data_IF_029342300940
#
_entry.id   IF_029342300940
#
_cell.length_a   1.000
_cell.length_b   1.000
_cell.length_c   1.000
_cell.angle_alpha   90.00
_cell.angle_beta   90.00
_cell.angle_gamma   90.00
#
_symmetry.space_group_name_H-M   'P 1'
#
loop_
_entity.id
_entity.type
_entity.pdbx_description
1 polymer ?
#
# COMPACT_ATOMS: atom_id res chain seq x y z
N UNK A 1 17.79 -5.03 4.45
CA UNK A 1 17.15 -4.68 3.48
C UNK A 1 16.84 -4.77 2.76
N UNK A 2 15.98 -5.74 2.08
CA UNK A 2 15.27 -5.95 0.75
C UNK A 2 14.98 -4.60 -0.33
N UNK A 3 15.11 -5.45 -1.20
CA UNK A 3 14.87 -4.06 -2.26
C UNK A 3 13.46 -3.39 -1.98
N UNK A 4 12.58 -4.49 -1.73
CA UNK A 4 10.97 -4.28 -1.32
C UNK A 4 10.79 -3.50 -0.63
N UNK A 5 11.84 -3.51 0.55
CA UNK A 5 11.59 -2.79 1.97
C UNK A 5 12.40 -1.75 2.04
N UNK A 6 13.20 -0.95 1.43
CA UNK A 6 13.92 -0.43 0.46
C UNK A 6 12.65 1.07 -0.27
N UNK A 7 12.56 0.49 -1.26
CA UNK A 7 10.91 0.51 -1.89
C UNK A 7 10.04 1.40 -1.25
N UNK A 8 9.56 0.52 -0.12
CA UNK A 8 8.55 0.88 0.64
C UNK A 8 8.67 1.78 1.45
N UNK A 9 9.82 2.10 2.03
CA UNK A 9 10.36 3.17 3.07
C UNK A 9 10.99 4.03 2.34
N UNK A 10 11.29 4.24 1.13
CA UNK A 10 10.90 5.74 0.23
C UNK A 10 9.77 6.04 0.09
N UNK A 11 9.01 5.10 -0.23
CA UNK A 11 7.34 5.71 -0.68
C UNK A 11 7.05 6.60 0.94
N UNK A 12 7.10 5.42 1.86
CA UNK A 12 6.81 6.44 3.32
C UNK A 12 7.22 7.50 3.50
N UNK A 13 8.91 7.56 3.17
CA UNK A 13 9.53 8.86 3.64
C UNK A 13 9.07 10.25 2.94
N UNK A 14 8.95 9.63 1.61
CA UNK A 14 8.23 11.20 0.45
C UNK A 14 7.08 11.10 0.88
N UNK A 15 5.74 10.34 1.44
CA UNK A 15 4.39 10.84 1.87
C UNK A 15 4.74 11.60 3.50
N UNK A 16 5.51 11.14 3.83
CA UNK A 16 5.38 11.97 5.21
C UNK A 16 6.01 13.46 5.07
N UNK A 17 6.69 13.56 4.35
CA UNK A 17 7.27 14.92 3.91
C UNK A 17 5.47 15.71 3.46
N UNK A 18 4.48 15.09 2.50
CA UNK A 18 3.52 15.74 2.15
C UNK A 18 2.71 15.83 3.80
N UNK A 19 2.53 15.27 4.81
CA UNK A 19 2.10 15.61 6.15
C UNK A 19 1.26 13.66 5.92
N UNK A 20 1.20 13.07 5.37
CA UNK A 20 0.52 11.80 5.03
C UNK A 20 1.59 10.18 5.71
N UNK A 21 1.37 9.04 5.83
CA UNK A 21 2.15 7.79 6.53
C UNK A 21 1.23 6.49 6.09
N UNK A 22 1.99 6.21 5.81
CA UNK A 22 1.50 4.56 5.44
C UNK A 22 1.25 3.83 6.86
N UNK A 23 0.27 3.33 7.01
CA UNK A 23 -0.38 2.25 7.79
C UNK A 23 0.78 1.06 7.95
N UNK A 24 0.60 0.34 8.58
CA UNK A 24 0.85 -1.26 8.39
C UNK A 24 0.08 -1.87 7.89
N UNK A 25 -0.91 -1.81 7.32
CA UNK A 25 -1.61 -2.55 6.45
C UNK A 25 -1.46 -2.46 4.95
N UNK A 26 -1.08 -1.23 4.51
CA UNK A 26 -0.47 -0.08 3.20
C UNK A 26 0.55 -0.71 2.93
N UNK A 27 1.46 -0.65 3.96
CA UNK A 27 3.03 -1.59 3.66
C UNK A 27 3.06 -2.51 3.78
N UNK A 28 1.91 -3.83 4.24
CA UNK A 28 1.71 -5.05 3.84
C UNK A 28 1.40 -5.15 2.54
N UNK A 29 0.27 -4.36 1.97
CA UNK A 29 -0.18 -4.58 0.30
C UNK A 29 0.79 -4.27 -0.32
N UNK A 30 1.73 -3.12 -0.19
CA UNK A 30 2.78 -3.27 -0.97
C UNK A 30 3.77 -3.91 -1.24
N UNK A 31 3.67 -4.40 0.15
CA UNK A 31 5.07 -5.97 0.22
C UNK A 31 4.30 -7.35 -0.86
N UNK A 32 2.84 -7.34 -0.60
CA UNK A 32 2.30 -8.16 -1.33
C UNK A 32 2.20 -7.97 -2.61
N UNK A 33 2.45 -7.14 -3.13
CA UNK A 33 2.26 -6.70 -5.10
C UNK A 33 3.79 -6.78 -5.25
N UNK A 34 4.91 -6.38 -4.86
CA UNK A 34 5.89 -6.44 -4.93
C UNK A 34 6.64 -7.88 -4.59
N UNK A 35 5.89 -8.51 -4.16
CA UNK A 35 6.47 -10.26 -3.98
C UNK A 35 5.14 -11.07 -4.99
N UNK A 36 4.43 -10.32 -5.45
CA UNK A 36 3.44 -10.75 -6.68
C UNK A 36 2.49 -12.14 -5.95
N UNK A 37 2.35 -11.67 -4.46
CA UNK A 37 1.37 -12.44 -3.92
C UNK A 37 -0.12 -11.95 -4.25
N UNK A 38 -0.13 -10.52 -4.93
CA UNK A 38 -1.56 -10.43 -5.29
C UNK A 38 -0.97 -9.51 -6.32
N UNK A 39 -2.11 -8.94 -7.23
CA UNK A 39 -1.56 -7.86 -8.63
C UNK A 39 -2.09 -6.62 -7.76
N UNK A 40 -1.74 -5.59 -8.21
CA UNK A 40 -1.87 -3.85 -7.76
C UNK A 40 -3.17 -3.71 -8.19
N UNK A 41 -3.90 -4.31 -9.55
CA UNK A 41 -5.74 -4.45 -9.95
C UNK A 41 -6.20 -5.21 -8.64
N UNK A 42 -6.32 -5.64 -8.51
CA UNK A 42 -6.91 -6.51 -7.23
C UNK A 42 -7.04 -6.41 -6.13
N UNK A 43 -5.37 -5.43 -5.53
CA UNK A 43 -5.18 -4.75 -4.42
C UNK A 43 -6.08 -3.42 -4.54
N UNK A 44 -6.37 -2.47 -5.38
CA UNK A 44 -6.50 -1.50 -5.86
C UNK A 44 -8.57 -1.93 -5.56
N UNK A 45 -9.22 -3.00 -6.75
CA UNK A 45 -10.21 -3.08 -6.56
C UNK A 45 -10.82 -3.14 -5.09
N UNK A 46 -10.04 -4.13 -4.33
CA UNK A 46 -10.78 -4.24 -2.86
C UNK A 46 -10.73 -2.65 -1.71
N UNK A 47 -9.85 -2.29 -2.13
CA UNK A 47 -9.59 -1.21 -1.39
C UNK A 47 -11.12 0.04 -2.02
N UNK A 48 -10.97 0.06 -3.26
CA UNK A 48 -12.30 0.82 -3.69
C UNK A 48 -13.64 0.10 -3.49
N UNK A 49 -14.07 -1.25 -3.32
CA UNK A 49 -14.78 -1.86 -2.46
C UNK A 49 -15.27 -1.99 -1.41
N UNK A 50 -13.90 -1.68 -0.54
CA UNK A 50 -14.13 -0.85 1.04
C UNK A 50 -15.01 0.29 1.16
N UNK A 51 -14.13 1.27 0.70
CA UNK A 51 -14.60 2.59 0.86
C UNK A 51 -16.24 2.64 0.44
N UNK A 52 -16.69 1.93 -0.61
CA UNK A 52 -18.19 1.78 -1.02
C UNK A 52 -18.86 1.14 -0.13
N UNK A 53 -18.81 0.35 0.38
CA UNK A 53 -19.36 -0.46 1.44
C UNK A 53 -19.34 0.66 3.17
N UNK A 54 -18.78 1.37 3.19
CA UNK A 54 -18.54 2.15 4.10
C UNK A 54 -19.41 3.58 4.25
N UNK A 55 -19.43 3.78 3.01
CA UNK A 55 -20.24 4.90 2.06
C UNK A 55 -21.69 4.18 1.90
N UNK A 56 -22.16 3.27 2.17
CA UNK A 56 -23.40 2.89 2.02
C UNK A 56 -23.92 2.42 3.19
#
# INVERSE_FOLDING_TARGET
>A
MSKNEEMISFVDSNLRLEGMKLSAREKKTMMDCLTGKTTYKKAFQLALDKHRRVAA
#
